data_IF_961907110874
#
_entry.id   IF_961907110874
#
_cell.length_a   1.000
_cell.length_b   1.000
_cell.length_c   1.000
_cell.angle_alpha   90.00
_cell.angle_beta   90.00
_cell.angle_gamma   90.00
#
_symmetry.space_group_name_H-M   'P 1'
#
loop_
_entity.id
_entity.type
_entity.pdbx_description
1 polymer ?
#
# COMPACT_ATOMS: atom_id res chain seq x y z
N UNK A 1 2.88 -6.72 -0.33
CA UNK A 1 3.10 -5.28 1.15
C UNK A 1 3.53 -4.29 -0.07
N UNK A 2 2.88 -3.19 -0.06
CA UNK A 2 2.25 -1.95 -0.89
C UNK A 2 2.98 -0.51 0.10
N UNK A 3 2.49 0.74 -0.14
CA UNK A 3 2.95 1.63 0.72
C UNK A 3 1.45 1.91 2.11
N UNK A 4 0.51 0.81 1.44
CA UNK A 4 -0.34 0.98 2.59
C UNK A 4 -0.07 0.21 4.34
N UNK A 5 0.74 -0.47 4.32
CA UNK A 5 0.91 -0.84 6.24
C UNK A 5 2.42 -0.17 6.28
N UNK A 6 3.17 0.86 5.38
CA UNK A 6 3.82 1.61 5.76
C UNK A 6 3.66 3.29 6.24
N UNK A 7 2.54 3.62 4.67
CA UNK A 7 1.87 5.16 4.87
C UNK A 7 0.86 5.22 6.17
N UNK A 8 0.23 4.19 6.07
CA UNK A 8 -1.05 4.01 7.37
C UNK A 8 -0.86 3.40 8.59
N UNK A 9 0.39 2.80 8.80
CA UNK A 9 1.20 2.45 10.15
C UNK A 9 1.77 3.84 10.61
N UNK A 10 2.15 4.57 9.98
CA UNK A 10 3.29 5.59 10.05
C UNK A 10 2.19 6.53 10.67
N UNK A 11 1.27 6.75 9.97
CA UNK A 11 -0.39 8.13 10.11
C UNK A 11 -1.04 7.20 11.48
N UNK A 12 -0.93 6.20 11.71
CA UNK A 12 -1.84 5.76 12.27
C UNK A 12 -0.83 5.91 13.58
N UNK A 13 0.20 5.92 13.79
CA UNK A 13 0.97 6.35 15.42
C UNK A 13 0.65 7.59 15.66
N UNK A 14 0.05 8.84 14.57
CA UNK A 14 -0.28 9.53 15.29
C UNK A 14 -0.81 9.62 17.06
N UNK A 15 -2.03 8.63 16.54
CA UNK A 15 -2.95 8.39 17.64
C UNK A 15 -2.02 7.66 19.19
N UNK A 16 -0.88 7.27 19.12
CA UNK A 16 0.13 6.61 19.81
C UNK A 16 0.35 5.78 19.90
N UNK A 17 0.08 4.78 21.23
CA UNK A 17 0.84 3.30 21.27
C UNK A 17 -0.90 2.35 20.88
N UNK A 18 -1.84 2.95 21.25
CA UNK A 18 -3.17 2.17 20.88
C UNK A 18 -3.38 2.05 19.57
N UNK A 19 -2.23 2.30 18.46
CA UNK A 19 -2.36 1.20 17.27
C UNK A 19 -2.33 0.40 16.61
N UNK A 20 -1.38 -0.06 17.77
CA UNK A 20 -0.62 -1.36 17.96
C UNK A 20 -1.86 -2.43 18.08
N UNK A 21 -2.57 -2.19 19.19
CA UNK A 21 -3.74 -2.89 19.78
C UNK A 21 -4.74 -3.92 18.08
N UNK A 22 -4.69 -2.07 17.56
CA UNK A 22 -5.42 -2.03 16.09
C UNK A 22 -5.20 -3.30 14.87
N UNK A 23 -3.31 -2.87 14.91
CA UNK A 23 -2.69 -3.51 13.99
C UNK A 23 -2.62 -4.92 13.98
N UNK A 24 -2.71 -5.26 15.49
CA UNK A 24 -2.71 -6.70 15.98
C UNK A 24 -3.95 -7.59 15.76
N UNK A 25 -4.82 -7.47 16.16
CA UNK A 25 -6.17 -7.74 16.17
C UNK A 25 -6.63 -7.74 14.90
N UNK A 26 -6.69 -6.70 14.22
CA UNK A 26 -7.35 -6.41 12.98
C UNK A 26 -6.91 -7.12 11.85
N UNK A 27 -5.25 -7.48 12.60
CA UNK A 27 -4.61 -8.54 11.23
C UNK A 27 -4.75 -9.96 11.25
N UNK A 28 -4.77 -10.44 12.87
CA UNK A 28 -5.20 -11.90 12.95
C UNK A 28 -6.93 -12.00 12.74
N UNK A 29 -7.66 -11.57 13.31
CA UNK A 29 -9.29 -11.37 13.33
C UNK A 29 -9.88 -10.94 12.18
N UNK A 30 -9.37 -9.74 11.71
CA UNK A 30 -9.89 -9.26 10.49
C UNK A 30 -9.12 -9.82 9.05
N UNK A 31 -7.96 -8.96 8.88
CA UNK A 31 -7.83 -8.90 8.04
C UNK A 31 -6.96 -10.42 7.61
N UNK A 32 -6.25 -11.22 8.36
CA UNK A 32 -6.32 -12.57 7.68
C UNK A 32 -7.38 -13.56 7.46
N UNK A 33 -8.27 -13.11 8.10
CA UNK A 33 -9.83 -14.08 7.88
C UNK A 33 -9.92 -13.93 6.43
N UNK A 34 -10.19 -12.49 6.20
CA UNK A 34 -11.10 -12.26 4.98
C UNK A 34 -10.14 -12.56 3.83
N UNK A 35 -8.60 -12.48 3.89
CA UNK A 35 -7.93 -12.67 2.89
C UNK A 35 -7.76 -14.28 2.94
N UNK A 36 -8.19 -15.17 3.81
CA UNK A 36 -8.25 -15.95 3.64
C UNK A 36 -9.46 -17.05 3.33
N UNK A 37 -10.91 -16.05 3.26
CA UNK A 37 -12.33 -16.63 3.07
C UNK A 37 -11.91 -15.77 1.79
N UNK A 38 -11.71 -15.10 1.36
CA UNK A 38 -11.71 -14.48 -0.12
C UNK A 38 -10.59 -15.16 -0.95
N UNK A 39 -9.54 -15.94 -1.06
CA UNK A 39 -8.35 -16.47 -1.74
C UNK A 39 -9.26 -17.77 -1.45
N UNK A 40 -9.76 -18.44 -0.68
CA UNK A 40 -10.49 -20.08 -0.37
C UNK A 40 -11.46 -20.04 -1.39
N UNK A 41 -12.45 -18.84 -0.90
CA UNK A 41 -14.02 -18.75 -2.38
C UNK A 41 -13.16 -18.81 -3.49
N UNK A 42 -12.89 -18.22 -3.85
CA UNK A 42 -12.04 -17.80 -5.43
C UNK A 42 -11.56 -18.88 -5.86
N UNK A 43 -10.49 -19.60 -5.10
CA UNK A 43 -10.18 -21.14 -5.69
C UNK A 43 -11.53 -22.11 -5.96
N UNK A 44 -12.13 -22.34 -4.80
CA UNK A 44 -13.39 -23.15 -5.05
C UNK A 44 -14.39 -22.51 -6.10
N UNK A 45 -14.24 -21.27 -6.42
CA UNK A 45 -15.12 -21.06 -7.94
C UNK A 45 -14.24 -21.24 -8.68
N UNK A 46 -13.30 -21.52 -9.23
CA UNK A 46 -12.40 -22.02 -10.46
C UNK A 46 -11.60 -20.70 -10.45
N UNK A 47 -11.18 -19.88 -9.42
CA UNK A 47 -10.30 -18.60 -9.49
C UNK A 47 -11.62 -17.46 -10.05
N UNK A 48 -12.75 -17.49 -9.86
CA UNK A 48 -13.80 -16.53 -9.98
C UNK A 48 -13.34 -14.86 -9.07
N UNK A 49 -12.97 -13.87 -9.51
CA UNK A 49 -13.37 -12.63 -8.81
C UNK A 49 -14.13 -12.44 -7.80
N UNK A 50 -14.11 -11.57 -6.83
CA UNK A 50 -14.58 -11.36 -5.83
C UNK A 50 -16.16 -10.69 -5.86
N UNK A 51 -16.11 -10.13 -7.52
CA UNK A 51 -17.37 -9.71 -7.84
C UNK A 51 -18.05 -10.79 -8.08
N UNK A 52 -17.98 -12.00 -9.07
CA UNK A 52 -18.41 -12.85 -9.46
C UNK A 52 -18.89 -14.22 -8.60
N UNK A 53 -17.60 -14.22 -7.45
CA UNK A 53 -18.44 -14.47 -5.97
C UNK A 53 -19.22 -14.19 -5.52
N UNK A 54 -19.33 -12.93 -5.03
CA UNK A 54 -20.14 -11.96 -4.81
C UNK A 54 -21.70 -12.12 -5.40
N UNK A 55 -22.16 -12.34 -6.69
CA UNK A 55 -23.01 -12.70 -7.79
C UNK A 55 -23.70 -13.72 -7.23
N UNK A 56 -22.83 -14.96 -7.06
CA UNK A 56 -23.01 -16.48 -7.04
C UNK A 56 -23.94 -16.84 -5.78
N UNK A 57 -23.25 -15.66 -4.75
CA UNK A 57 -24.11 -16.11 -3.29
C UNK A 57 -25.19 -14.98 -2.89
N UNK A 58 -24.75 -13.73 -3.44
CA UNK A 58 -25.95 -12.48 -3.15
C UNK A 58 -26.37 -11.83 -4.15
N UNK A 59 -26.61 -12.81 -5.50
CA UNK A 59 -27.29 -12.24 -6.29
C UNK A 59 -25.94 -10.94 -7.76
N UNK A 60 -27.22 -10.75 -8.28
CA UNK A 60 -26.64 -9.80 -9.80
C UNK A 60 -26.39 -8.37 -8.90
N UNK A 61 -27.52 -7.67 -8.20
CA UNK A 61 -27.33 -6.61 -7.52
C UNK A 61 -25.80 -6.30 -6.74
N UNK A 62 -25.90 -6.85 -5.98
CA UNK A 62 -24.72 -7.11 -5.35
C UNK A 62 -23.00 -7.56 -5.96
N UNK A 63 -23.37 -8.11 -7.05
CA UNK A 63 -22.57 -8.29 -7.83
C UNK A 63 -21.94 -6.84 -8.82
N UNK A 64 -22.85 -6.06 -9.21
CA UNK A 64 -22.75 -4.93 -9.89
C UNK A 64 -22.41 -3.81 -8.67
N UNK A 65 -22.80 -3.69 -7.73
CA UNK A 65 -22.01 -2.91 -6.58
C UNK A 65 -21.12 -3.15 -6.44
N UNK A 66 -20.41 -4.52 -6.48
CA UNK A 66 -19.16 -4.78 -5.91
C UNK A 66 -18.32 -4.59 -6.91
N UNK A 67 -18.74 -4.65 -8.23
CA UNK A 67 -17.79 -4.51 -9.23
C UNK A 67 -17.16 -3.28 -9.75
N UNK A 68 -18.91 -1.74 -9.40
CA UNK A 68 -18.42 -0.42 -9.39
C UNK A 68 -17.21 -0.21 -8.22
N UNK A 69 -17.59 -0.29 -7.06
CA UNK A 69 -16.65 -0.60 -5.63
C UNK A 69 -15.06 -1.09 -6.18
N UNK A 70 -14.84 -2.12 -6.48
CA UNK A 70 -13.74 -3.08 -7.04
C UNK A 70 -12.92 -2.03 -8.43
N UNK A 71 -13.42 -1.70 -9.44
CA UNK A 71 -13.18 -0.85 -9.88
C UNK A 71 -12.74 0.70 -9.93
N UNK A 72 -13.42 1.24 -8.56
CA UNK A 72 -12.89 2.38 -8.15
C UNK A 72 -11.80 2.44 -7.49
N UNK A 73 -11.80 1.05 -6.20
CA UNK A 73 -11.27 0.82 -5.30
C UNK A 73 -9.42 0.78 -6.00
N UNK A 74 -9.65 -0.24 -7.38
CA UNK A 74 -8.25 -0.52 -8.13
C UNK A 74 -7.53 0.91 -8.38
N UNK A 75 -8.46 1.72 -9.05
CA UNK A 75 -8.07 2.84 -9.97
C UNK A 75 -7.34 3.59 -8.62
N UNK A 76 -8.31 4.12 -7.66
CA UNK A 76 -7.37 4.76 -6.17
C UNK A 76 -6.28 4.29 -5.63
N UNK A 77 -6.13 3.22 -5.35
CA UNK A 77 -5.05 2.40 -5.28
C UNK A 77 -3.56 2.38 -6.26
N UNK A 78 -4.14 2.36 -7.09
CA UNK A 78 -3.02 2.37 -8.38
C UNK A 78 -2.33 3.79 -8.78
N UNK A 79 -3.78 4.71 -8.52
CA UNK A 79 -2.84 6.18 -8.25
C UNK A 79 -2.08 6.51 -6.82
N UNK A 80 -2.31 6.15 -6.11
CA UNK A 80 -1.36 6.18 -4.78
C UNK A 80 -0.25 5.69 -5.22
N UNK A 81 -0.17 4.28 -5.40
CA UNK A 81 1.16 3.53 -5.87
C UNK A 81 2.03 4.07 -7.11
N UNK A 82 1.69 5.13 -7.72
CA UNK A 82 2.05 5.47 -8.59
C UNK A 82 2.70 7.14 -7.97
N UNK A 83 2.11 7.97 -7.41
CA UNK A 83 2.12 9.25 -6.50
C UNK A 83 3.09 8.73 -5.73
N UNK A 84 3.26 8.00 -4.84
CA UNK A 84 3.91 7.99 -3.50
C UNK A 84 5.35 7.48 -3.50
N UNK A 85 5.52 6.75 -4.88
CA UNK A 85 6.93 6.47 -5.48
C UNK A 85 7.53 7.54 -5.82
N UNK A 86 6.84 8.78 -6.63
CA UNK A 86 7.31 9.79 -7.35
C UNK A 86 7.59 10.57 -6.24
N UNK A 87 6.96 10.82 -5.55
CA UNK A 87 7.45 11.72 -4.16
C UNK A 87 8.29 11.53 -2.97
N UNK A 88 8.77 9.70 -3.10
CA UNK A 88 9.95 9.10 -2.69
C UNK A 88 11.28 9.84 -3.36
N UNK A 89 10.65 9.44 -4.74
CA UNK A 89 12.02 9.93 -5.36
C UNK A 89 12.75 11.59 -5.51
N UNK A 90 11.15 12.23 -5.56
CA UNK A 90 11.55 13.97 -5.50
C UNK A 90 12.75 14.21 -4.55
N UNK A 91 12.10 13.54 -2.77
CA UNK A 91 12.65 13.84 -1.86
C UNK A 91 14.07 13.14 -1.76
N UNK A 92 14.39 12.53 -2.22
CA UNK A 92 15.64 12.02 -2.82
C UNK A 92 17.00 13.17 -3.40
N UNK A 93 15.79 12.92 -4.90
CA UNK A 93 16.50 14.27 -5.60
C UNK A 93 17.05 15.61 -5.04
N UNK A 94 15.87 15.58 -3.97
CA UNK A 94 16.22 17.10 -3.40
C UNK A 94 17.53 17.23 -1.80
N UNK A 95 17.33 16.44 -1.51
CA UNK A 95 18.28 15.90 -0.38
C UNK A 95 19.98 15.50 -1.16
N UNK A 96 19.83 15.37 -2.06
CA UNK A 96 20.90 14.44 -3.11
C UNK A 96 21.34 16.09 -3.41
N UNK A 97 21.04 17.09 -3.94
CA UNK A 97 21.29 18.29 -4.15
C UNK A 97 20.57 19.00 -5.32
N UNK A 98 19.97 17.67 -6.07
CA UNK A 98 19.64 17.88 -7.08
C UNK A 98 18.55 19.32 -7.26
N UNK A 99 18.34 20.04 -8.65
CA UNK A 99 17.32 20.89 -8.70
C UNK A 99 16.31 20.60 -10.14
N UNK A 100 15.69 21.58 -10.58
CA UNK A 100 15.03 21.66 -11.86
C UNK A 100 13.92 20.39 -11.88
N UNK A 101 13.44 19.98 -13.12
CA UNK A 101 12.87 19.11 -13.62
C UNK A 101 12.58 17.33 -12.94
N UNK A 102 13.87 17.16 -12.02
CA UNK A 102 14.06 16.20 -11.27
C UNK A 102 13.67 16.06 -9.87
N UNK A 103 13.32 17.31 -9.75
CA UNK A 103 12.50 17.81 -7.95
C UNK A 103 11.33 17.75 -8.20
N UNK A 104 10.38 17.80 -8.90
CA UNK A 104 9.20 18.05 -9.52
C UNK A 104 8.36 16.08 -9.57
N UNK A 105 7.38 16.31 -8.97
CA UNK A 105 6.63 15.42 -8.72
C UNK A 105 5.99 14.85 -9.79
N UNK A 106 5.52 15.68 -10.47
CA UNK A 106 4.79 15.78 -11.76
C UNK A 106 5.58 14.94 -13.24
N UNK A 107 6.87 15.29 -13.24
CA UNK A 107 8.22 14.45 -14.08
C UNK A 107 8.17 13.05 -13.83
N UNK A 108 8.15 12.92 -12.67
CA UNK A 108 8.15 11.48 -12.16
C UNK A 108 6.91 10.57 -12.16
N UNK A 109 5.38 11.24 -12.14
CA UNK A 109 4.39 10.44 -12.20
C UNK A 109 4.44 10.16 -13.66
N UNK A 110 4.58 10.98 -14.75
CA UNK A 110 4.58 10.82 -16.01
C UNK A 110 4.95 10.09 -16.27
N UNK A 111 6.58 9.60 -16.17
CA UNK A 111 7.22 8.03 -16.27
C UNK A 111 6.55 7.19 -16.05
N UNK A 112 6.24 6.97 -14.56
CA UNK A 112 5.26 6.00 -13.71
C UNK A 112 4.22 5.84 -14.32
N UNK A 113 3.28 6.30 -15.28
CA UNK A 113 1.84 6.74 -15.91
C UNK A 113 2.22 5.71 -17.33
N UNK A 114 3.67 6.16 -18.05
CA UNK A 114 4.42 5.76 -19.25
C UNK A 114 4.79 4.73 -18.61
N UNK A 115 5.14 4.26 -17.93
CA UNK A 115 5.58 2.67 -17.77
C UNK A 115 3.86 2.08 -17.32
N UNK A 116 2.99 2.30 -17.09
CA UNK A 116 2.02 1.46 -16.50
C UNK A 116 1.62 1.43 -17.89
N UNK A 117 1.36 2.38 -18.80
CA UNK A 117 0.61 2.00 -20.20
C UNK A 117 1.81 1.36 -21.00
N UNK A 118 2.64 1.66 -21.12
CA UNK A 118 3.59 0.00 -21.95
C UNK A 118 3.81 -1.23 -21.30
N UNK A 119 3.27 -1.10 -19.82
CA UNK A 119 3.20 -2.25 -19.41
C UNK A 119 1.71 -3.30 -19.56
N UNK A 120 0.91 -2.31 -20.27
CA UNK A 120 -0.58 -2.98 -20.23
C UNK A 120 -0.06 -4.15 -21.83
N UNK A 121 1.11 -3.82 -23.06
CA UNK A 121 1.32 -4.33 -23.79
C UNK A 121 1.70 -5.17 -24.10
N UNK A 122 3.42 -5.23 -22.94
CA UNK A 122 4.34 -6.30 -22.47
C UNK A 122 4.01 -7.45 -21.62
N UNK A 123 4.52 -8.48 -21.75
CA UNK A 123 4.58 -9.21 -21.25
C UNK A 123 5.98 -9.24 -19.83
N UNK A 124 6.01 -8.00 -19.32
CA UNK A 124 6.89 -7.92 -18.27
C UNK A 124 7.35 -8.37 -17.05
N UNK A 125 5.93 -9.56 -16.66
CA UNK A 125 5.93 -9.90 -15.37
C UNK A 125 6.95 -11.13 -15.55
N UNK A 126 7.29 -11.45 -16.98
CA UNK A 126 8.65 -12.56 -16.95
C UNK A 126 9.79 -12.18 -16.40
N UNK A 127 9.85 -11.08 -16.52
CA UNK A 127 11.42 -10.08 -16.22
C UNK A 127 11.36 -9.59 -14.87
N UNK A 128 9.83 -9.29 -14.19
CA UNK A 128 9.67 -8.40 -13.00
C UNK A 128 9.61 -9.39 -12.13
N UNK A 129 9.00 -11.29 -12.10
CA UNK A 129 9.09 -11.96 -11.90
C UNK A 129 10.12 -12.04 -11.15
N UNK A 130 11.09 -12.49 -11.45
CA UNK A 130 12.52 -12.98 -11.52
C UNK A 130 13.33 -11.93 -10.72
N UNK A 131 13.01 -10.94 -10.73
CA UNK A 131 13.85 -9.21 -9.80
C UNK A 131 12.60 -9.26 -8.18
N UNK A 132 11.41 -9.24 -8.67
CA UNK A 132 10.78 -9.36 -7.48
C UNK A 132 10.99 -9.77 -6.12
N UNK A 133 11.36 -11.20 -5.92
CA UNK A 133 11.82 -11.59 -5.08
C UNK A 133 13.02 -10.83 -4.45
N UNK A 134 13.86 -10.22 -4.80
CA UNK A 134 15.07 -9.45 -4.63
C UNK A 134 14.33 -7.90 -3.53
N UNK A 135 13.68 -7.70 -5.20
CA UNK A 135 12.15 -6.25 -3.84
C UNK A 135 12.16 -6.66 -2.28
N UNK A 136 11.65 -8.34 -2.47
CA UNK A 136 10.98 -7.98 -1.31
C UNK A 136 11.81 -8.41 -0.25
N UNK A 137 13.34 -8.95 -0.28
CA UNK A 137 14.02 -9.39 0.40
C UNK A 137 15.12 -7.46 1.51
N UNK A 138 14.85 -6.43 -0.03
CA UNK A 138 14.89 -5.47 0.55
C UNK A 138 13.83 -4.71 1.13
N UNK A 139 12.96 -4.73 1.67
CA UNK A 139 11.62 -4.92 2.11
C UNK A 139 12.10 -5.06 3.57
N UNK A 140 12.36 -6.06 3.62
CA UNK A 140 12.49 -7.48 4.94
C UNK A 140 13.75 -6.66 6.02
N UNK A 141 15.32 -6.81 4.53
CA UNK A 141 15.98 -6.09 5.41
C UNK A 141 15.58 -4.50 6.00
N UNK A 142 15.19 -3.52 5.18
CA UNK A 142 14.91 -2.93 5.82
C UNK A 142 13.90 -2.66 7.33
N UNK A 143 12.62 -3.27 6.97
CA UNK A 143 12.23 -3.40 8.29
C UNK A 143 13.12 -4.21 9.56
N UNK A 144 13.45 -5.48 9.25
CA UNK A 144 14.82 -5.61 10.27
C UNK A 144 15.62 -4.20 10.53
N UNK A 145 16.35 -3.89 9.84
CA UNK A 145 17.18 -2.78 10.07
C UNK A 145 16.37 -1.38 10.55
N UNK A 146 15.74 -1.11 10.52
CA UNK A 146 14.96 -0.27 11.44
C UNK A 146 14.26 -0.68 12.81
N UNK A 147 13.74 -1.97 12.95
CA UNK A 147 13.54 -2.06 14.36
C UNK A 147 15.21 -2.39 15.15
N UNK A 148 16.32 -3.01 14.39
CA UNK A 148 17.58 -2.75 14.85
C UNK A 148 17.78 -1.59 15.26
N UNK A 149 18.08 -0.63 14.38
CA UNK A 149 17.94 1.32 14.45
C UNK A 149 17.06 2.06 16.03
N UNK A 150 15.78 1.28 16.30
CA UNK A 150 15.60 1.77 17.41
C UNK A 150 15.87 0.97 18.77
N UNK A 151 15.87 0.07 18.90
CA UNK A 151 16.69 -0.80 19.60
C UNK A 151 17.86 -0.69 20.16
N UNK A 152 18.54 -0.29 19.38
CA UNK A 152 20.09 -0.30 19.67
C UNK A 152 20.09 1.67 19.57
N UNK A 153 19.61 2.10 19.57
CA UNK A 153 19.78 3.49 20.22
C UNK A 153 18.97 4.13 21.08
N UNK A 154 19.21 4.34 22.47
CA UNK A 154 18.48 4.78 23.63
C UNK A 154 17.86 5.58 23.83
N UNK A 155 17.97 6.84 22.52
CA UNK A 155 16.83 8.25 22.65
C UNK A 155 16.11 7.67 22.20
N UNK A 156 15.71 6.14 21.42
CA UNK A 156 14.33 6.22 20.90
C UNK A 156 13.65 5.52 21.60
N UNK A 157 12.16 5.51 22.48
CA UNK A 157 11.72 4.68 23.03
C UNK A 157 10.48 4.73 22.83
N UNK A 158 9.63 3.56 22.72
CA UNK A 158 8.48 2.99 22.17
C UNK A 158 7.82 3.56 23.64
N UNK A 159 6.75 4.29 23.56
CA UNK A 159 5.96 4.48 24.47
C UNK A 159 5.22 3.45 25.26
N UNK A 160 4.70 3.27 26.53
CA UNK A 160 4.10 1.99 26.81
C UNK A 160 2.40 2.11 26.52
N UNK A 161 1.84 1.51 26.05
CA UNK A 161 0.39 1.18 25.51
C UNK A 161 -0.01 1.42 27.01
N UNK A 162 -0.25 0.80 28.46
CA UNK A 162 -0.31 1.14 29.69
C UNK A 162 -0.86 2.44 30.11
N UNK A 163 0.29 3.01 30.08
CA UNK A 163 0.62 4.20 30.19
C UNK A 163 -0.05 5.51 29.23
N UNK A 164 0.08 5.25 28.13
CA UNK A 164 -0.59 6.15 26.82
C UNK A 164 -1.99 5.34 26.60
N UNK A 165 -2.62 5.01 27.04
CA UNK A 165 -3.59 4.42 26.61
C UNK A 165 -5.44 5.95 26.46
N UNK A 166 -4.63 6.76 26.12
CA UNK A 166 -5.10 7.60 25.40
C UNK A 166 -4.97 8.24 23.80
N UNK A 167 -5.78 9.28 23.99
CA UNK A 167 -6.09 9.65 22.17
C UNK A 167 -4.58 11.28 22.22
N UNK A 168 -3.41 10.31 21.64
CA UNK A 168 -1.97 11.96 21.53
C UNK A 168 -2.11 12.20 20.06
N UNK A 169 -3.56 12.05 19.42
CA UNK A 169 -3.25 12.73 18.05
C UNK A 169 -3.08 14.14 18.41
N UNK A 170 -2.08 15.16 17.52
CA UNK A 170 -1.81 16.66 17.78
C UNK A 170 -3.37 17.37 17.96
N UNK A 171 -4.12 17.36 16.81
CA UNK A 171 -5.78 17.23 16.56
C UNK A 171 -6.87 16.93 17.34
N UNK A 172 -6.49 16.21 18.08
CA UNK A 172 -7.63 15.37 18.85
C UNK A 172 -8.82 14.41 18.06
N UNK A 173 -8.47 14.81 16.65
CA UNK A 173 -9.11 13.65 15.99
C UNK A 173 -9.14 12.13 16.89
N UNK A 174 -10.30 11.67 16.18
CA UNK A 174 -11.02 10.80 17.42
C UNK A 174 -10.32 9.19 17.30
N UNK A 175 -10.13 8.46 17.81
CA UNK A 175 -10.13 6.78 17.69
C UNK A 175 -10.70 6.01 16.64
N UNK A 176 -12.18 6.47 17.14
CA UNK A 176 -13.21 5.37 16.70
C UNK A 176 -13.26 6.18 15.42
N UNK A 177 -13.70 5.63 14.24
CA UNK A 177 -13.57 5.80 13.03
C UNK A 177 -12.26 6.30 12.37
N UNK A 178 -11.43 7.23 12.87
CA UNK A 178 -10.49 7.42 12.02
C UNK A 178 -9.33 7.00 11.91
N UNK A 179 -8.21 6.40 13.47
CA UNK A 179 -7.65 5.47 13.28
C UNK A 179 -7.96 4.22 12.67
N UNK A 180 -8.82 3.66 13.15
CA UNK A 180 -9.25 2.74 12.38
C UNK A 180 -9.27 2.14 10.45
N UNK A 181 -9.94 3.69 10.31
CA UNK A 181 -9.80 3.64 8.43
C UNK A 181 -8.35 4.22 7.89
N UNK A 182 -7.29 4.86 9.06
CA UNK A 182 -6.27 5.42 8.35
C UNK A 182 -5.59 4.20 8.43
N UNK A 183 -5.33 3.57 9.15
CA UNK A 183 -4.74 2.18 9.32
C UNK A 183 -5.31 0.68 8.95
N UNK A 184 -6.33 1.18 7.94
CA UNK A 184 -6.73 -0.16 7.43
C UNK A 184 -6.14 -0.85 6.58
N UNK A 185 -5.15 -0.43 5.68
CA UNK A 185 -3.98 -0.96 5.20
C UNK A 185 -3.24 -1.96 5.27
N UNK A 186 -2.78 -1.35 7.09
CA UNK A 186 -1.97 -2.34 7.90
C UNK A 186 -2.66 -3.60 8.73
N UNK A 187 -4.14 -3.00 8.70
CA UNK A 187 -4.56 -4.36 9.88
C UNK A 187 -5.68 -5.23 8.84
N UNK A 188 -6.61 -4.62 7.65
CA UNK A 188 -7.11 -5.37 6.89
C UNK A 188 -7.51 -4.32 5.65
N UNK A 189 -6.23 -5.51 4.26
CA UNK A 189 -6.30 -4.98 2.87
C UNK A 189 -7.72 -5.00 2.29
N UNK A 190 -7.95 -3.87 1.86
CA UNK A 190 -9.31 -3.82 0.76
C UNK A 190 -8.88 -4.13 -0.81
N UNK A 191 -7.43 -3.52 -0.97
CA UNK A 191 -7.17 -4.51 -1.99
C UNK A 191 -6.70 -5.43 -2.28
N UNK A 192 -6.57 -6.37 -1.10
CA UNK A 192 -5.99 -7.69 -0.95
C UNK A 192 -7.25 -8.62 -1.54
N UNK A 193 -8.73 -7.95 -0.84
CA UNK A 193 -10.03 -8.84 -1.84
C UNK A 193 -9.92 -8.55 -3.53
N UNK A 194 -9.18 -7.92 -3.98
CA UNK A 194 -9.22 -7.82 -5.71
C UNK A 194 -7.76 -8.68 -6.08
N UNK A 195 -6.66 -9.33 -5.32
CA UNK A 195 -5.72 -9.35 -5.50
C UNK A 195 -5.67 -11.44 -5.08
N UNK A 196 -6.53 -11.40 -4.11
CA UNK A 196 -6.87 -13.00 -3.93
C UNK A 196 -7.18 -14.00 -4.46
N UNK A 197 -8.11 -13.38 -5.70
CA UNK A 197 -8.52 -14.34 -6.80
C UNK A 197 -7.42 -14.54 -8.13
N UNK A 198 -6.79 -13.47 -8.05
CA UNK A 198 -5.39 -13.46 -9.01
C UNK A 198 -4.59 -15.03 -8.07
N UNK A 199 -4.69 -14.79 -6.95
CA UNK A 199 -3.45 -15.45 -6.24
C UNK A 199 -3.78 -16.77 -6.34
N UNK A 200 -5.03 -17.16 -6.39
CA UNK A 200 -6.09 -17.62 -6.09
C UNK A 200 -5.70 -19.33 -7.18
N UNK A 201 -5.37 -18.39 -8.65
CA UNK A 201 -5.20 -19.11 -9.89
C UNK A 201 -3.75 -19.40 -9.60
N UNK A 202 -3.02 -19.33 -9.24
CA UNK A 202 -1.72 -19.61 -9.29
C UNK A 202 -1.06 -20.74 -8.27
N UNK A 203 -2.08 -21.00 -7.49
CA UNK A 203 -2.33 -22.20 -6.33
C UNK A 203 -2.05 -23.40 -6.81
N UNK A 204 -1.13 -24.27 -6.38
CA UNK A 204 -0.65 -25.15 -7.07
C UNK A 204 -1.70 -26.16 -5.97
N UNK A 205 -2.06 -25.71 -4.62
CA UNK A 205 -2.95 -26.91 -4.03
C UNK A 205 -3.64 -26.17 -2.71
N UNK A 206 -4.38 -26.41 -2.33
CA UNK A 206 -5.50 -25.69 -1.33
C UNK A 206 -5.36 -25.63 -0.25
N UNK A 207 -3.75 -26.60 0.46
CA UNK A 207 -3.66 -26.92 1.23
C UNK A 207 -2.82 -25.58 1.71
N UNK A 208 -2.10 -24.72 0.70
CA UNK A 208 -1.14 -23.85 0.79
C UNK A 208 -2.11 -22.36 1.29
N UNK A 209 -3.73 -22.48 1.02
CA UNK A 209 -4.28 -21.03 1.23
C UNK A 209 -4.37 -20.38 2.73
N UNK A 210 -3.80 -21.16 3.78
CA UNK A 210 -3.66 -20.81 4.97
C UNK A 210 -2.68 -20.66 5.16
N UNK A 211 -1.61 -20.64 4.39
CA UNK A 211 0.23 -20.16 4.26
C UNK A 211 -0.17 -18.99 3.11
N UNK A 212 -0.73 -18.79 2.29
CA UNK A 212 -0.53 -17.60 1.37
C UNK A 212 -1.56 -16.49 1.49
N UNK A 213 -2.71 -17.03 1.79
CA UNK A 213 -4.01 -15.34 2.19
C UNK A 213 -3.27 -15.33 3.56
N UNK A 214 -3.67 -16.34 4.34
CA UNK A 214 -3.62 -15.87 6.00
C UNK A 214 -2.35 -15.26 6.26
N UNK A 215 -1.48 -15.96 6.31
CA UNK A 215 0.48 -15.63 6.34
C UNK A 215 0.72 -14.22 5.66
N UNK A 216 0.23 -14.06 4.94
CA UNK A 216 0.72 -12.84 3.97
C UNK A 216 0.17 -11.76 4.10
N UNK A 217 -1.31 -11.86 4.78
CA UNK A 217 -1.67 -10.85 6.10
C UNK A 217 -1.02 -10.22 7.33
N UNK A 218 -0.71 -11.67 7.73
CA UNK A 218 -0.40 -11.39 8.85
C UNK A 218 1.42 -10.71 8.81
N UNK A 219 1.92 -11.09 8.08
CA UNK A 219 3.27 -10.67 7.59
C UNK A 219 3.49 -8.95 7.18
N UNK A 220 2.17 -8.92 6.42
CA UNK A 220 2.15 -7.22 5.93
C UNK A 220 1.80 -6.83 7.79
N UNK A 221 0.50 -7.14 8.85
CA UNK A 221 0.50 -6.46 9.90
C UNK A 221 1.73 -6.60 10.52
N UNK A 222 2.74 -7.58 10.45
CA UNK A 222 4.19 -7.75 11.35
C UNK A 222 4.52 -6.09 10.65
N UNK A 223 4.88 -5.79 9.50
CA UNK A 223 5.48 -4.71 8.78
C UNK A 223 5.02 -3.62 9.08
N UNK A 224 3.51 -3.30 9.36
CA UNK A 224 3.12 -2.57 9.30
C UNK A 224 3.03 -1.95 11.28
N UNK A 225 3.49 -3.09 12.25
CA UNK A 225 3.64 -2.41 13.68
C UNK A 225 5.10 -2.08 13.62
N UNK A 226 6.05 -3.10 12.85
CA UNK A 226 7.29 -2.02 12.55
C UNK A 226 7.36 -0.57 12.49
N UNK A 227 6.48 -0.33 11.52
CA UNK A 227 6.69 1.36 10.79
C UNK A 227 5.78 2.11 11.59
N UNK A 228 4.63 1.75 12.32
CA UNK A 228 3.67 2.03 13.67
C UNK A 228 5.00 2.28 14.96
N UNK A 229 5.43 1.26 15.61
CA UNK A 229 6.77 1.37 16.21
C UNK A 229 7.59 2.72 16.16
N UNK A 230 8.12 2.76 14.52
CA UNK A 230 9.02 3.77 13.96
C UNK A 230 8.42 4.98 14.52
N UNK A 231 6.97 5.42 13.94
CA UNK A 231 6.34 6.68 14.12
C UNK A 231 6.38 7.39 15.72
N UNK A 232 5.79 5.96 16.92
CA UNK A 232 5.99 6.48 17.90
C UNK A 232 7.41 6.51 18.32
N UNK A 233 8.42 5.93 18.26
CA UNK A 233 9.82 5.96 18.99
C UNK A 233 11.17 7.11 18.45
N UNK A 234 10.36 7.39 17.26
CA UNK A 234 11.57 8.38 16.90
C UNK A 234 11.26 9.99 16.66
N UNK A 235 10.19 10.24 17.22
CA UNK A 235 9.75 11.85 17.35
C UNK A 235 9.29 12.01 18.60
N UNK A 236 9.05 13.52 19.07
CA UNK A 236 9.00 13.71 19.72
C UNK A 236 7.60 13.95 20.20
N UNK A 237 7.00 13.69 21.66
CA UNK A 237 6.06 13.81 22.35
C UNK A 237 5.71 15.33 23.21
N UNK A 238 4.87 15.75 22.40
CA UNK A 238 5.31 17.07 23.79
C UNK A 238 3.38 17.21 23.81
N UNK A 239 3.38 17.40 25.17
CA UNK A 239 1.91 18.00 26.02
C UNK A 239 1.17 16.58 26.46
N UNK A 240 1.63 15.42 25.51
CA UNK A 240 0.95 14.13 25.72
C UNK A 240 0.56 14.08 24.42
N UNK A 241 1.02 14.42 23.39
CA UNK A 241 0.75 14.46 21.56
C UNK A 241 2.17 14.52 20.93
N UNK A 242 1.63 13.76 19.88
CA UNK A 242 2.44 12.60 18.60
C UNK A 242 3.12 14.32 17.83
N UNK A 243 3.13 15.41 18.33
CA UNK A 243 3.71 16.57 17.46
C UNK A 243 4.80 16.73 16.67
N UNK A 244 5.81 15.60 17.23
CA UNK A 244 6.74 15.79 16.25
C UNK A 244 6.77 14.70 14.78
N UNK A 245 5.78 13.91 15.19
CA UNK A 245 5.65 12.82 14.34
C UNK A 245 4.42 13.74 12.97
N UNK A 246 3.35 14.50 14.06
CA UNK A 246 2.59 15.21 12.40
C UNK A 246 3.46 16.62 11.93
N UNK A 247 4.97 17.25 12.47
CA UNK A 247 5.65 17.94 11.52
C UNK A 247 6.33 16.85 10.67
N UNK A 248 6.49 16.09 10.87
CA UNK A 248 7.82 15.01 9.96
C UNK A 248 6.03 14.77 8.79
N UNK A 249 5.40 14.40 9.05
CA UNK A 249 4.14 14.27 7.95
C UNK A 249 3.78 15.38 7.25
N UNK A 250 3.73 16.13 8.02
CA UNK A 250 3.64 17.67 7.32
C UNK A 250 4.33 17.86 6.23
N UNK A 251 5.50 17.60 6.08
CA UNK A 251 6.53 17.70 5.50
C UNK A 251 6.31 16.73 3.95
N UNK A 252 5.37 15.13 3.97
CA UNK A 252 5.24 14.61 3.18
C UNK A 252 5.12 13.46 4.13
N UNK A 253 4.44 12.38 3.25
CA UNK A 253 4.44 10.77 4.19
C UNK A 253 6.01 10.25 3.32
N UNK A 254 6.20 10.84 2.02
CA UNK A 254 7.61 10.23 1.12
C UNK A 254 8.41 10.82 2.49
N UNK A 255 8.66 12.09 2.65
CA UNK A 255 10.04 12.83 3.47
C UNK A 255 9.80 11.95 5.12
N UNK A 256 8.85 11.80 6.17
CA UNK A 256 8.88 11.30 7.17
C UNK A 256 9.67 9.60 6.98
N UNK A 257 8.90 8.94 5.50
CA UNK A 257 9.54 7.40 5.40
C UNK A 257 11.30 7.34 5.18
N UNK A 258 11.83 8.92 4.11
CA UNK A 258 12.87 9.01 4.39
C UNK A 258 13.39 9.10 5.45
N UNK A 259 13.25 9.85 6.11
CA UNK A 259 13.49 10.44 7.50
C UNK A 259 13.38 9.01 8.80
N UNK A 260 12.74 8.38 8.68
CA UNK A 260 12.80 7.07 9.70
C UNK A 260 13.77 6.40 8.79
N UNK A 261 14.11 5.90 7.68
CA UNK A 261 15.36 5.16 7.41
C UNK A 261 16.42 6.02 7.20
N UNK A 262 16.81 7.47 7.19
CA UNK A 262 18.21 7.65 7.93
C UNK A 262 18.73 7.54 8.96
N UNK A 263 17.68 7.91 10.01
CA UNK A 263 17.91 8.22 11.05
C UNK A 263 18.01 7.23 11.88
N UNK A 264 17.34 5.44 11.42
CA UNK A 264 17.75 4.25 11.99
C UNK A 264 18.91 3.70 11.34
N UNK A 265 19.23 3.67 9.81
CA UNK A 265 20.25 2.96 9.21
C UNK A 265 21.43 3.86 8.73
N UNK A 266 20.66 4.97 8.79
CA UNK A 266 21.66 5.93 7.14
C UNK A 266 21.39 5.63 6.07
N UNK A 267 23.01 6.12 5.49
CA UNK A 267 22.93 6.18 4.26
C UNK A 267 22.21 4.53 3.60
N UNK A 268 22.27 3.74 4.35
CA UNK A 268 22.08 2.16 3.48
C UNK A 268 21.13 2.07 3.71
N UNK A 269 20.24 2.84 5.06
CA UNK A 269 18.64 2.65 5.10
C UNK A 269 17.94 3.79 3.81
N UNK A 270 18.92 4.58 3.29
CA UNK A 270 18.12 5.53 2.43
C UNK A 270 18.11 4.74 0.82
N UNK A 271 19.33 3.42 0.45
CA UNK A 271 19.31 3.22 -0.40
C UNK A 271 18.31 2.04 -0.67
N UNK A 272 17.96 1.14 0.58
CA UNK A 272 17.03 0.42 0.73
C UNK A 272 15.26 0.47 0.55
N UNK A 273 15.27 1.95 1.13
CA UNK A 273 14.07 2.75 0.56
C UNK A 273 14.00 2.55 -0.83
N UNK A 274 14.41 3.37 -1.33
CA UNK A 274 14.36 3.51 -2.27
C UNK A 274 14.35 2.12 -3.48
N UNK A 275 14.92 1.07 -3.16
CA UNK A 275 14.77 -0.46 -4.15
C UNK A 275 13.37 -0.80 -3.48
N UNK A 276 13.37 -0.92 -1.96
CA UNK A 276 11.74 -1.44 -1.58
C UNK A 276 10.57 -0.73 -2.02
N UNK A 277 10.54 0.64 -1.17
CA UNK A 277 9.68 1.22 -1.09
C UNK A 277 9.22 2.12 -2.17
N UNK A 278 10.05 2.15 -3.32
CA UNK A 278 9.96 2.82 -4.82
C UNK A 278 9.45 1.54 -5.75
N UNK A 279 9.88 0.87 -6.05
CA UNK A 279 9.73 -0.31 -6.76
C UNK A 279 8.95 -1.30 -6.72
N UNK A 280 8.82 -1.60 -5.59
CA UNK A 280 7.44 -2.40 -4.87
C UNK A 280 6.01 -1.91 -5.05
N UNK A 281 5.70 -0.39 -5.07
CA UNK A 281 4.47 0.16 -5.20
C UNK A 281 4.39 0.19 -6.37
N UNK A 282 5.26 0.87 -7.68
CA UNK A 282 5.15 0.76 -9.12
C UNK A 282 4.39 -0.69 -9.50
N UNK A 283 5.39 -1.54 -9.15
CA UNK A 283 4.93 -2.61 -9.47
C UNK A 283 3.45 -3.82 -9.02
N UNK A 284 2.87 -2.69 -7.43
CA UNK A 284 1.77 -2.91 -7.17
C UNK A 284 0.51 -2.17 -8.12
N UNK A 285 1.07 -1.08 -8.29
CA UNK A 285 -0.13 -0.07 -9.25
C UNK A 285 -0.15 -0.30 -10.72
N UNK A 286 0.85 -1.00 -11.47
CA UNK A 286 0.56 -1.81 -12.61
C UNK A 286 -0.27 -2.88 -12.18
N UNK A 287 -0.52 -3.85 -11.44
CA UNK A 287 -1.31 -4.89 -11.33
C UNK A 287 -2.31 -4.30 -10.69
N UNK A 288 -2.66 -3.16 -10.17
CA UNK A 288 -4.06 -2.38 -9.89
C UNK A 288 -4.64 -1.70 -11.06
N UNK A 289 -4.15 -0.98 -11.94
CA UNK A 289 -4.54 -0.87 -13.01
C UNK A 289 -4.85 -2.21 -14.23
N UNK A 290 -3.90 -3.07 -14.30
CA UNK A 290 -4.46 -4.43 -14.35
C UNK A 290 -5.78 -4.90 -14.56
N UNK A 291 -5.50 -5.25 -13.06
CA UNK A 291 -6.96 -6.11 -12.44
C UNK A 291 -8.40 -4.51 -12.47
N UNK A 292 -8.40 -3.56 -12.74
CA UNK A 292 -9.25 -2.60 -12.89
C UNK A 292 -9.96 -2.87 -14.31
N UNK A 293 -8.46 -2.92 -15.19
CA UNK A 293 -8.96 -2.89 -16.73
C UNK A 293 -9.47 -4.40 -16.76
N UNK A 294 -9.23 -5.49 -16.16
CA UNK A 294 -10.02 -7.10 -16.28
C UNK A 294 -11.29 -6.97 -15.92
N UNK A 295 -11.53 -6.22 -14.72
CA UNK A 295 -12.92 -6.62 -13.62
C UNK A 295 -13.80 -5.43 -14.91
N UNK A 296 -13.49 -4.17 -15.66
CA UNK A 296 -14.19 -3.70 -16.80
C UNK A 296 -14.36 -4.69 -17.81
N UNK A 297 -13.02 -5.67 -18.42
CA UNK A 297 -13.99 -6.09 -19.26
C UNK A 297 -14.38 -7.14 -19.29
N UNK A 298 -14.65 -8.46 -17.74
CA UNK A 298 -15.48 -9.40 -17.55
C UNK A 298 -17.12 -8.65 -17.16
N UNK A 299 -17.14 -7.26 -17.32
CA UNK A 299 -18.21 -6.55 -16.66
C UNK A 299 -18.87 -6.48 -18.24
N UNK A 300 -18.32 -5.97 -19.23
CA UNK A 300 -18.68 -5.10 -20.21
C UNK A 300 -18.68 -6.62 -21.15
N UNK A 301 -18.20 -7.40 -20.76
CA UNK A 301 -17.37 -8.80 -21.74
C UNK A 301 -17.11 -8.67 -23.25
N UNK A 302 -16.19 -7.75 -23.01
CA UNK A 302 -15.13 -7.39 -23.82
C UNK A 302 -13.93 -8.41 -23.73
N UNK A 303 -13.50 -8.85 -25.26
CA UNK A 303 -12.35 -9.88 -24.95
C UNK A 303 -11.32 -9.37 -24.94
N UNK A 304 -10.06 -9.67 -23.94
CA UNK A 304 -8.85 -8.95 -23.88
C UNK A 304 -7.86 -9.60 -24.54
N UNK A 305 -7.76 -10.51 -25.62
CA UNK A 305 -6.72 -11.38 -26.40
C UNK A 305 -5.92 -9.85 -27.67
N UNK A 306 -7.18 -8.76 -28.00
CA UNK A 306 -7.30 -8.63 -28.48
C UNK A 306 -6.28 -6.67 -28.34
N UNK A 307 -4.84 -6.52 -28.75
CA UNK A 307 -4.35 -5.03 -28.44
C UNK A 307 -5.41 -4.25 -28.35
N UNK A 308 -6.20 -3.84 -29.55
CA UNK A 308 -7.06 -2.87 -29.35
C UNK A 308 -8.10 -3.24 -28.41
N UNK A 309 -8.70 -3.85 -28.19
CA UNK A 309 -9.72 -4.36 -26.78
C UNK A 309 -9.05 -3.70 -25.54
N UNK A 310 -7.49 -4.06 -25.31
CA UNK A 310 -6.78 -3.95 -24.11
C UNK A 310 -6.74 -1.97 -24.08
N UNK A 311 -6.43 -1.91 -25.37
CA UNK A 311 -6.72 0.08 -25.49
C UNK A 311 -8.04 0.63 -24.57
N UNK A 312 -8.54 0.04 -25.74
CA UNK A 312 -10.25 0.62 -25.20
C UNK A 312 -11.04 1.06 -23.86
N UNK A 313 -10.17 -0.24 -22.70
CA UNK A 313 -10.16 0.41 -21.52
C UNK A 313 -8.96 0.56 -20.62
N UNK A 314 -8.19 0.27 -21.12
CA UNK A 314 -6.72 0.39 -20.98
C UNK A 314 -6.67 2.37 -20.23
N UNK A 315 -6.89 3.12 -21.51
CA UNK A 315 -7.15 4.43 -21.51
C UNK A 315 -7.60 5.26 -20.84
N UNK A 316 -8.81 4.72 -21.19
CA UNK A 316 -9.98 5.46 -19.50
C UNK A 316 -9.54 5.28 -18.18
N UNK A 317 -9.36 4.00 -17.90
CA UNK A 317 -8.55 3.93 -16.73
C UNK A 317 -7.36 4.60 -16.27
N UNK A 318 -6.22 4.38 -16.84
CA UNK A 318 -5.35 5.20 -17.13
C UNK A 318 -5.18 6.68 -16.74
N UNK A 319 -6.75 6.97 -17.55
CA UNK A 319 -6.47 8.44 -17.95
C UNK A 319 -7.38 8.94 -16.58
N UNK A 320 -8.42 8.34 -15.84
CA UNK A 320 -8.89 8.77 -14.65
C UNK A 320 -7.57 8.74 -13.53
N UNK A 321 -6.95 7.97 -13.36
CA UNK A 321 -6.13 7.49 -12.44
C UNK A 321 -4.59 8.73 -13.01
N UNK A 322 -4.35 9.30 -14.08
CA UNK A 322 -3.86 9.91 -14.65
C UNK A 322 -4.40 11.67 -14.26
N UNK A 323 -5.10 11.79 -13.98
CA UNK A 323 -6.70 12.79 -13.80
C UNK A 323 -6.15 13.40 -12.06
N UNK A 324 -6.37 11.95 -11.33
CA UNK A 324 -6.49 12.20 -9.95
C UNK A 324 -5.10 12.75 -9.79
N UNK A 325 -3.94 11.50 -9.95
CA UNK A 325 -2.16 12.09 -9.60
C UNK A 325 -2.35 13.01 -10.24
N UNK A 326 -2.22 13.78 -11.45
CA UNK A 326 -2.17 15.07 -11.49
C UNK A 326 -2.69 16.29 -10.77
N UNK A 327 -3.53 16.09 -10.26
CA UNK A 327 -4.92 16.77 -9.85
C UNK A 327 -4.11 16.91 -8.36
N UNK A 328 -3.66 15.78 -7.68
CA UNK A 328 -2.85 15.61 -6.62
C UNK A 328 -1.47 16.22 -6.73
N UNK A 329 -0.68 15.98 -7.67
CA UNK A 329 0.74 16.81 -7.79
C UNK A 329 0.95 18.38 -7.83
N UNK A 330 -0.52 18.91 -8.48
CA UNK A 330 -1.06 20.30 -9.11
C UNK A 330 -1.89 21.06 -7.80
N UNK A 331 -2.11 20.14 -6.26
CA UNK A 331 -2.60 20.68 -5.35
C UNK A 331 -3.94 20.50 -5.65
N UNK A 332 -4.46 20.73 -6.19
CA UNK A 332 -6.19 20.44 -7.03
C UNK A 332 -7.03 19.40 -5.84
N UNK A 333 -6.26 18.45 -5.86
CA UNK A 333 -6.96 16.77 -5.29
C UNK A 333 -6.40 16.35 -4.63
N UNK A 334 -7.13 16.73 -3.14
CA UNK A 334 -6.28 16.05 -1.89
C UNK A 334 -7.04 14.65 -1.23
N UNK A 335 -6.34 13.51 -1.28
CA UNK A 335 -7.25 12.38 -1.11
C UNK A 335 -6.30 11.65 -0.24
#
# INVERSE_FOLDING_TARGET
AGLGPIFGALQGALWGPVVFLWITFGTIFAGGVHDYFSGMMSERNDGASIAEVTGRYLGPVMQNIMRVFSVVLLIMVGTVFAVGPAGLIVTLCKNSGMSGLLTTTLFWLIIILVYYFIATFISIDAIIGKIYPVFGICLIIMAVGVIFGIFTNPAYTIPEIWANFSNMHPSNTPIWSFMFITVACGAISGFHSTQSPLMARCMKSEKQGHFVFYGAMVCEGVIALIWAAAGCALYNITDGKMAGLAEALAAGQSAAIYDVCAKTMGGVGIALAMIGVVICPITSGDTAFRSARLTLADWLKIDQDSYANRLKLCVPVLGVGAFLGIGNALGFINY
#
